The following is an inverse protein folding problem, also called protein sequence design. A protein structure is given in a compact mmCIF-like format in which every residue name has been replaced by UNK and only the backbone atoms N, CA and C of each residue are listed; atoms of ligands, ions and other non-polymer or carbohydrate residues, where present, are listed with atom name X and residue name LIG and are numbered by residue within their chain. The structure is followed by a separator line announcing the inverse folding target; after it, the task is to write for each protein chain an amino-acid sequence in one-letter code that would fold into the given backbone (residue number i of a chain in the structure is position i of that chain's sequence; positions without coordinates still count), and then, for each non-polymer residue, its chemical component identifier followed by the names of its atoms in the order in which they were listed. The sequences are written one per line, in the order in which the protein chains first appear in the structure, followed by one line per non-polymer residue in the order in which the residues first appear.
data_IF_594154755345
#
_entry.id   IF_594154755345
#
_cell.length_a   1.000
_cell.length_b   1.000
_cell.length_c   1.000
_cell.angle_alpha   90.00
_cell.angle_beta   90.00
_cell.angle_gamma   90.00
#
_symmetry.space_group_name_H-M   'P 1'
#
loop_
_entity.id
_entity.type
_entity.pdbx_description
1 polymer ?
#
# COMPACT_ATOMS: atom_id res chain seq x y z
N UNK A 1 22.32 9.84 -3.61
CA UNK A 1 20.99 9.04 -3.26
C UNK A 1 21.55 7.65 -3.64
N UNK A 2 21.60 6.65 -2.86
CA UNK A 2 22.13 5.37 -3.21
C UNK A 2 21.31 4.57 -3.42
N UNK A 3 19.60 4.90 -2.68
CA UNK A 3 18.76 3.90 -2.75
C UNK A 3 17.77 3.94 -3.55
N UNK A 4 17.65 5.41 -4.55
CA UNK A 4 17.01 5.57 -5.52
C UNK A 4 17.88 5.08 -7.08
N UNK A 5 19.40 5.18 -7.26
CA UNK A 5 19.92 4.32 -8.08
C UNK A 5 19.77 2.70 -8.60
N UNK A 6 19.28 1.95 -7.32
CA UNK A 6 19.41 0.58 -7.07
C UNK A 6 18.48 0.32 -7.99
N UNK A 7 18.50 0.07 -9.16
CA UNK A 7 16.72 -0.33 -10.06
C UNK A 7 17.06 -1.83 -10.24
N UNK A 8 16.00 -2.40 -10.75
CA UNK A 8 16.14 -4.32 -11.07
C UNK A 8 16.49 -3.76 -12.72
N UNK A 9 16.61 -5.20 -13.68
CA UNK A 9 17.13 -5.32 -14.87
C UNK A 9 15.76 -4.50 -15.40
N UNK A 10 14.78 -5.07 -15.02
CA UNK A 10 13.43 -4.38 -15.62
C UNK A 10 12.82 -2.99 -15.22
N UNK A 11 13.44 -2.61 -15.57
CA UNK A 11 13.83 -0.56 -14.77
C UNK A 11 13.22 -0.53 -13.57
N UNK A 12 12.15 -0.96 -12.79
CA UNK A 12 11.66 -1.14 -11.33
C UNK A 12 12.76 -0.58 -10.34
N UNK A 13 11.85 0.02 -9.51
CA UNK A 13 12.80 0.29 -8.09
C UNK A 13 13.08 -0.46 -7.33
N UNK A 14 14.46 -0.69 -6.77
CA UNK A 14 14.39 -1.95 -5.74
C UNK A 14 14.30 -1.35 -4.78
N UNK A 15 14.50 -0.24 -4.28
CA UNK A 15 14.05 0.21 -2.33
C UNK A 15 12.88 1.62 -3.22
N UNK A 16 11.91 1.87 -3.30
CA UNK A 16 10.99 2.93 -3.75
C UNK A 16 11.10 3.75 -2.03
N UNK A 17 10.95 4.93 -2.49
CA UNK A 17 11.04 5.89 -1.30
C UNK A 17 10.00 6.10 -1.02
N UNK A 18 9.50 5.48 0.60
CA UNK A 18 7.93 5.77 0.71
C UNK A 18 7.46 7.52 1.23
N UNK A 19 6.73 7.79 0.60
CA UNK A 19 5.66 9.06 0.81
C UNK A 19 6.11 9.42 2.48
N UNK A 20 5.85 11.01 2.24
CA UNK A 20 6.11 11.88 3.64
C UNK A 20 5.43 13.37 3.53
N UNK A 21 4.91 13.67 4.79
CA UNK A 21 4.38 14.97 4.26
C UNK A 21 2.91 15.15 3.78
N UNK A 22 2.77 16.36 2.82
CA UNK A 22 1.21 16.64 2.54
C UNK A 22 1.36 15.54 1.42
N UNK A 23 1.18 14.59 1.25
CA UNK A 23 1.04 13.18 0.22
C UNK A 23 0.65 11.58 0.95
N UNK A 24 0.50 11.02 -0.29
CA UNK A 24 0.46 9.70 -0.13
C UNK A 24 1.44 8.52 1.15
N UNK A 25 1.00 8.02 1.96
CA UNK A 25 2.17 7.62 2.79
C UNK A 25 2.20 6.08 1.92
N UNK A 26 2.94 5.82 2.61
CA UNK A 26 3.22 4.06 2.26
C UNK A 26 2.19 3.24 2.83
N UNK A 27 1.55 2.41 1.55
CA UNK A 27 -0.01 1.13 1.80
C UNK A 27 0.45 0.24 2.90
N UNK A 28 -0.65 0.28 3.53
CA UNK A 28 -0.28 -0.85 4.74
C UNK A 28 -0.95 -1.92 4.22
N UNK A 29 -0.64 -3.18 4.68
CA UNK A 29 -1.73 -4.21 4.35
C UNK A 29 -1.36 -5.13 5.50
N UNK A 30 -2.81 -6.33 5.58
CA UNK A 30 -2.61 -7.52 6.28
C UNK A 30 -1.70 -8.38 5.69
N UNK A 31 -0.89 -9.26 6.14
CA UNK A 31 -0.27 -10.56 5.33
C UNK A 31 -1.13 -11.31 4.52
N UNK A 32 -2.74 -11.05 4.52
CA UNK A 32 -3.36 -11.65 3.32
C UNK A 32 -3.55 -13.22 3.31
N UNK A 33 -3.80 -13.64 2.19
CA UNK A 33 -3.87 -14.78 1.38
C UNK A 33 -2.65 -15.66 2.38
N UNK A 34 -1.94 -14.94 1.44
CA UNK A 34 -0.20 -15.99 2.06
C UNK A 34 -0.04 -16.52 3.35
N UNK A 35 -0.53 -16.09 4.43
CA UNK A 35 -0.23 -16.17 5.97
C UNK A 35 -2.06 -16.62 6.97
N UNK A 36 -3.14 -15.74 6.12
CA UNK A 36 -4.13 -15.76 6.77
C UNK A 36 -5.33 -17.33 6.14
N UNK A 37 -6.17 -17.80 6.91
CA UNK A 37 -6.88 -18.88 6.89
C UNK A 37 -8.32 -18.68 6.68
N UNK A 38 -8.78 -17.20 6.56
CA UNK A 38 -9.96 -16.83 6.36
C UNK A 38 -9.28 -15.68 5.20
N UNK A 39 -8.66 -15.38 4.28
CA UNK A 39 -8.61 -14.49 3.47
C UNK A 39 -9.94 -14.52 2.66
N UNK A 40 -10.64 -13.03 2.13
CA UNK A 40 -11.29 -12.97 1.37
C UNK A 40 -11.11 -12.58 -0.13
N UNK A 41 -9.98 -12.26 -0.06
CA UNK A 41 -9.39 -11.89 -1.04
C UNK A 41 -7.61 -11.72 -0.22
N UNK A 42 -7.00 -11.46 -1.73
CA UNK A 42 -5.24 -11.35 -2.05
C UNK A 42 -4.94 -9.98 -1.71
N UNK A 43 -4.30 -9.69 -0.61
CA UNK A 43 -4.02 -8.33 -0.07
C UNK A 43 -3.15 -7.65 -0.56
N UNK A 44 -2.16 -8.31 -0.87
CA UNK A 44 -0.71 -8.35 -1.40
C UNK A 44 -0.60 -7.63 -3.03
N UNK A 45 -1.70 -8.67 -3.84
CA UNK A 45 -1.65 -8.08 -5.19
C UNK A 45 -2.44 -7.10 -5.48
N UNK A 46 -3.14 -6.58 -4.61
CA UNK A 46 -4.15 -5.68 -4.10
C UNK A 46 -3.25 -4.30 -4.11
N UNK A 47 -2.73 -4.44 -3.09
CA UNK A 47 -1.70 -3.06 -2.61
C UNK A 47 -0.91 -2.46 -3.56
N UNK A 48 0.48 -4.13 -3.93
CA UNK A 48 1.06 -3.69 -5.01
C UNK A 48 0.21 -2.99 -6.58
N UNK A 49 -0.80 -3.30 -7.10
CA UNK A 49 -1.33 -2.47 -8.55
C UNK A 49 -1.66 -1.27 -7.78
N UNK A 50 -2.70 -1.33 -6.84
CA UNK A 50 -2.90 0.41 -6.34
C UNK A 50 -1.58 1.34 -6.14
N UNK A 51 -0.43 0.77 -5.78
CA UNK A 51 0.63 1.62 -5.21
C UNK A 51 1.23 1.58 -6.51
N UNK A 52 1.25 0.72 -7.42
CA UNK A 52 2.32 1.38 -9.03
C UNK A 52 1.46 2.59 -9.70
N UNK A 53 -0.14 2.17 -9.63
CA UNK A 53 -0.79 3.23 -10.05
C UNK A 53 -0.93 4.69 -9.45
N UNK A 54 -0.20 4.74 -7.74
CA UNK A 54 -0.23 6.24 -7.62
C UNK A 54 1.42 6.20 -7.21
N UNK A 55 2.10 5.83 -7.51
CA UNK A 55 3.23 6.08 -7.59
C UNK A 55 4.13 7.21 -7.21
N UNK A 56 3.38 8.26 -8.24
CA UNK A 56 3.84 9.73 -8.59
C UNK A 56 3.29 10.07 -7.16
N UNK A 57 2.09 10.48 -7.06
CA UNK A 57 1.46 10.60 -5.92
C UNK A 57 2.62 10.35 -4.32
N UNK A 58 3.26 9.53 -4.41
CA UNK A 58 3.87 9.07 -2.95
C UNK A 58 5.12 9.75 -2.68
N UNK A 59 5.52 9.68 -4.56
CA UNK A 59 6.79 10.79 -4.39
C UNK A 59 6.76 12.17 -4.30
N UNK A 60 5.29 12.31 -5.21
CA UNK A 60 4.90 14.08 -4.60
C UNK A 60 4.51 14.51 -3.71
N UNK A 61 4.42 15.63 -3.01
CA UNK A 61 3.52 16.13 -1.80
C UNK A 61 2.61 17.47 -2.66
N UNK A 62 1.67 16.84 -3.28
CA UNK A 62 0.99 17.88 -3.38
C UNK A 62 -0.18 17.69 -3.34
N UNK A 63 -0.48 16.87 -2.27
CA UNK A 63 -1.99 16.82 -1.22
C UNK A 63 -2.25 17.91 -0.40
N UNK A 64 -3.43 18.29 0.20
CA UNK A 64 -3.63 19.16 1.34
C UNK A 64 -2.94 18.85 2.66
N UNK A 65 -2.79 17.24 2.42
CA UNK A 65 -2.67 16.95 4.35
C UNK A 65 -1.91 15.49 3.54
N UNK A 66 -1.54 14.67 4.69
CA UNK A 66 -1.09 13.64 4.81
C UNK A 66 -2.48 12.56 4.48
N UNK A 67 -2.45 11.60 3.35
CA UNK A 67 -3.46 10.35 3.24
C UNK A 67 -2.48 9.00 3.76
N UNK A 68 -3.50 8.55 4.04
CA UNK A 68 -3.01 6.97 4.65
C UNK A 68 -4.24 6.03 3.78
N UNK A 69 -3.76 5.02 3.48
CA UNK A 69 -4.67 4.03 2.97
C UNK A 69 -4.10 2.76 3.21
N UNK A 70 -5.57 2.06 3.76
CA UNK A 70 -4.70 0.82 4.18
C UNK A 70 -5.73 -0.37 3.35
N UNK A 71 -5.32 -1.90 3.78
CA UNK A 71 -5.48 -3.03 2.89
C UNK A 71 -6.01 -3.99 4.13
N UNK A 72 -7.44 -4.40 4.18
CA UNK A 72 -6.89 -5.76 4.71
C UNK A 72 -7.95 -7.13 3.94
N UNK A 73 -7.12 -8.09 4.52
CA UNK A 73 -8.35 -9.30 3.57
C UNK A 73 -9.33 -9.70 3.88
N UNK A 74 -9.84 -9.34 4.87
CA UNK A 74 -10.75 -9.63 5.84
C UNK A 74 -11.66 -8.65 7.07
N UNK A 75 -12.86 -8.63 7.11
CA UNK A 75 -13.32 -8.08 8.05
C UNK A 75 -12.58 -8.35 10.09
N UNK A 76 -12.01 -8.77 9.95
CA UNK A 76 -11.04 -8.84 11.15
C UNK A 76 -10.16 -7.62 10.99
N UNK A 77 -9.80 -6.84 10.10
CA UNK A 77 -9.17 -5.44 9.91
C UNK A 77 -7.62 -5.44 10.45
N UNK A 78 -7.18 -6.68 10.15
CA UNK A 78 -5.34 -6.48 10.51
C UNK A 78 -5.06 -5.49 9.91
N UNK A 79 -3.43 -5.17 10.22
CA UNK A 79 -2.98 -3.96 9.61
C UNK A 79 -3.71 -2.55 9.74
N UNK A 80 -3.99 -2.35 11.01
CA UNK A 80 -4.52 -1.46 11.50
C UNK A 80 -5.54 -0.23 10.61
N UNK A 81 -6.58 -1.01 9.46
CA UNK A 81 -7.18 -0.72 8.52
C UNK A 81 -8.36 0.71 8.64
N UNK A 82 -8.63 0.45 10.24
CA UNK A 82 -9.60 1.33 10.45
C UNK A 82 -8.93 3.03 11.28
N UNK A 83 -7.44 3.07 11.02
CA UNK A 83 -6.56 4.04 11.14
C UNK A 83 -6.37 4.85 9.83
N UNK A 84 -6.58 4.36 9.27
CA UNK A 84 -6.66 4.93 7.44
C UNK A 84 -7.70 5.46 6.58
N UNK A 85 -6.98 6.94 6.12
CA UNK A 85 -8.49 7.29 5.45
C UNK A 85 -9.10 7.02 4.52
N UNK A 86 -8.47 5.43 3.59
CA UNK A 86 -9.34 5.27 2.69
C UNK A 86 -9.01 3.61 3.23
N UNK A 87 -9.98 3.08 3.55
CA UNK A 87 -10.29 1.53 4.25
C UNK A 87 -10.37 0.94 2.80
N UNK A 88 -9.45 -0.40 2.67
CA UNK A 88 -9.99 -1.52 1.59
C UNK A 88 -9.84 -2.72 2.31
N UNK A 89 -11.44 -3.17 2.09
CA UNK A 89 -11.75 -4.22 2.59
C UNK A 89 -12.83 -4.73 2.00
N UNK A 90 -12.19 -6.37 2.42
CA UNK A 90 -12.64 -7.21 1.40
C UNK A 90 -13.57 -8.46 2.29
N UNK A 91 -14.46 -8.67 1.61
CA UNK A 91 -15.76 -9.67 1.98
C UNK A 91 -16.23 -10.54 1.08
N UNK A 92 -17.04 -11.30 1.13
CA UNK A 92 -17.65 -12.52 0.27
C UNK A 92 -19.25 -12.26 0.51
N UNK A 93 -20.16 -12.14 -0.24
CA UNK A 93 -21.55 -12.89 -0.20
C UNK A 93 -21.97 -14.01 -0.12
#
# INVERSE_FOLDING_TARGET
KDVQSRKHVSRSYKFPIGGTGAGLTNIVHTQGYIHCHTPATDASSMVKAVLDDLFDHIQGMTFPAQVRISMACCLNMCGAVHCSDIALLSYHR
#
